data_IF_444540878898
#
_entry.id   IF_444540878898
#
_cell.length_a   1.000
_cell.length_b   1.000
_cell.length_c   1.000
_cell.angle_alpha   90.00
_cell.angle_beta   90.00
_cell.angle_gamma   90.00
#
_symmetry.space_group_name_H-M   'P 1'
#
loop_
_entity.id
_entity.type
_entity.pdbx_description
1 polymer ?
#
# COMPACT_ATOMS: atom_id res chain seq x y z
N UNK A 1 -58.59 37.75 -6.28
CA UNK A 1 -57.90 36.69 -5.27
C UNK A 1 -56.44 36.54 -5.92
N UNK A 2 -55.79 36.80 -5.38
CA UNK A 2 -54.37 36.60 -6.20
C UNK A 2 -53.80 35.62 -5.22
N UNK A 3 -53.14 34.15 -5.87
CA UNK A 3 -52.63 33.02 -5.54
C UNK A 3 -50.88 33.76 -5.57
N UNK A 4 -50.17 34.10 -5.14
CA UNK A 4 -48.80 33.92 -4.78
C UNK A 4 -48.07 32.43 -4.95
N UNK A 5 -47.28 32.24 -5.91
CA UNK A 5 -46.51 31.16 -6.03
C UNK A 5 -45.22 31.33 -5.57
N UNK A 6 -44.66 30.79 -4.45
CA UNK A 6 -43.19 30.82 -3.87
C UNK A 6 -42.61 29.54 -4.18
N UNK A 7 -41.40 30.21 -5.30
CA UNK A 7 -40.78 29.35 -5.65
C UNK A 7 -38.88 29.04 -4.60
N UNK A 8 -39.25 27.82 -4.65
CA UNK A 8 -38.18 26.93 -3.44
C UNK A 8 -36.68 27.14 -4.42
N UNK A 9 -35.97 27.48 -4.53
CA UNK A 9 -34.85 26.85 -5.04
C UNK A 9 -33.68 26.13 -4.13
N UNK A 10 -33.91 25.05 -4.86
CA UNK A 10 -33.09 23.79 -4.00
C UNK A 10 -31.43 23.85 -3.88
N UNK A 11 -30.77 24.48 -3.68
CA UNK A 11 -29.32 24.24 -3.49
C UNK A 11 -28.93 22.61 -3.37
N UNK A 12 -28.47 22.19 -4.43
CA UNK A 12 -27.48 20.54 -4.66
C UNK A 12 -26.65 21.54 -3.47
N UNK A 13 -25.76 20.83 -2.66
CA UNK A 13 -24.86 20.73 -1.66
C UNK A 13 -24.44 19.82 -2.90
N UNK A 14 -22.85 19.72 -3.52
CA UNK A 14 -21.96 19.00 -3.88
C UNK A 14 -21.30 18.36 -2.94
N UNK A 15 -21.68 17.24 -2.90
CA UNK A 15 -20.29 16.36 -1.86
C UNK A 15 -18.81 16.38 -2.70
N UNK A 16 -18.06 17.12 -2.07
CA UNK A 16 -16.89 17.27 -2.52
C UNK A 16 -16.50 16.26 -2.50
N UNK A 17 -16.26 15.54 -3.27
CA UNK A 17 -14.85 14.13 -3.21
C UNK A 17 -13.60 14.17 -2.55
N UNK A 18 -13.34 13.46 -1.74
CA UNK A 18 -12.23 13.65 -0.85
C UNK A 18 -10.96 13.74 -1.97
N UNK A 19 -10.20 14.82 -1.70
CA UNK A 19 -9.01 15.41 -2.03
C UNK A 19 -7.86 14.73 -1.76
N UNK A 20 -7.43 13.46 -2.56
CA UNK A 20 -6.48 12.69 -2.24
C UNK A 20 -5.20 13.72 -2.79
N UNK A 21 -4.35 13.72 -1.54
CA UNK A 21 -3.60 14.05 -1.13
C UNK A 21 -1.98 14.79 -2.16
N UNK A 22 -1.42 15.79 -2.22
CA UNK A 22 -0.73 16.40 -3.06
C UNK A 22 0.65 14.97 -3.52
N UNK A 23 0.39 15.22 -5.07
CA UNK A 23 1.60 14.00 -5.15
C UNK A 23 3.01 14.60 -4.39
N UNK A 24 3.40 13.54 -4.09
CA UNK A 24 4.92 14.12 -3.69
C UNK A 24 6.17 14.41 -4.65
N UNK A 25 7.10 14.90 -4.25
CA UNK A 25 8.50 15.58 -4.96
C UNK A 25 8.94 14.37 -5.34
N UNK A 26 9.95 13.59 -6.39
CA UNK A 26 10.51 13.13 -7.05
C UNK A 26 11.86 12.42 -5.62
N UNK A 27 12.29 13.54 -5.41
CA UNK A 27 13.49 13.29 -4.56
C UNK A 27 12.76 12.86 -2.77
N UNK A 28 11.40 13.61 -2.43
CA UNK A 28 10.96 12.70 -1.37
C UNK A 28 10.63 11.08 -1.38
N UNK A 29 9.67 11.32 -2.77
CA UNK A 29 9.28 10.02 -2.70
C UNK A 29 11.04 8.31 -2.74
N UNK A 30 11.70 9.17 -3.50
CA UNK A 30 13.07 8.13 -3.17
C UNK A 30 13.76 7.96 -1.93
N UNK A 31 13.90 9.02 -1.30
CA UNK A 31 13.59 9.38 0.30
C UNK A 31 13.33 8.61 1.27
N UNK A 32 11.83 8.55 0.94
CA UNK A 32 10.85 7.33 1.71
C UNK A 32 11.76 6.12 1.61
N UNK A 33 12.05 5.27 0.49
CA UNK A 33 12.20 4.10 0.43
C UNK A 33 13.23 3.88 0.81
N UNK A 34 14.55 4.67 0.88
CA UNK A 34 15.82 5.43 1.14
C UNK A 34 15.66 4.46 2.44
N UNK A 35 14.89 5.41 3.17
CA UNK A 35 14.89 5.98 4.71
C UNK A 35 14.36 4.21 5.42
N UNK A 36 13.33 3.77 4.56
CA UNK A 36 12.37 2.38 5.04
C UNK A 36 13.62 1.41 5.25
N UNK A 37 14.45 1.16 3.80
CA UNK A 37 15.99 0.39 3.46
C UNK A 37 16.60 0.23 4.97
N UNK A 38 16.91 1.42 5.03
CA UNK A 38 17.88 1.90 6.38
C UNK A 38 17.30 1.25 7.34
N UNK A 39 15.75 1.46 7.98
CA UNK A 39 15.46 1.28 9.68
C UNK A 39 15.41 -0.21 9.36
N UNK A 40 14.64 -0.70 8.28
CA UNK A 40 14.16 -2.14 8.03
C UNK A 40 15.89 -2.96 8.15
N UNK A 41 16.76 -2.34 7.63
CA UNK A 41 17.98 -3.30 7.95
C UNK A 41 18.63 -2.86 9.25
N UNK A 42 18.45 -1.79 9.83
CA UNK A 42 18.90 -2.04 11.73
C UNK A 42 17.96 -2.44 12.58
N UNK A 43 16.69 -2.38 12.17
CA UNK A 43 15.66 -2.59 13.18
C UNK A 43 14.56 -3.69 12.67
N UNK A 44 14.39 -5.02 11.97
CA UNK A 44 13.29 -5.47 11.39
C UNK A 44 11.78 -5.03 11.95
N UNK A 45 11.55 -5.52 13.49
CA UNK A 45 10.87 -5.15 14.08
C UNK A 45 9.79 -3.90 14.71
N UNK A 46 10.91 -3.02 14.67
CA UNK A 46 10.19 -2.07 14.80
C UNK A 46 9.94 -1.53 14.13
N UNK A 47 10.43 -1.91 12.38
CA UNK A 47 10.20 -1.18 11.54
C UNK A 47 8.26 -1.49 11.37
N UNK A 48 8.46 -3.65 11.30
CA UNK A 48 6.95 -4.12 11.09
C UNK A 48 6.10 -3.37 12.34
N UNK A 49 6.38 -3.13 13.34
CA UNK A 49 5.33 -2.37 14.52
C UNK A 49 4.81 -1.08 14.08
N UNK A 50 5.88 -0.59 13.15
CA UNK A 50 5.47 1.04 12.83
C UNK A 50 4.54 1.19 11.40
N UNK A 51 4.59 -0.24 10.54
CA UNK A 51 4.00 -0.36 9.48
C UNK A 51 2.41 -0.70 9.90
N UNK A 52 2.39 -1.39 11.61
CA UNK A 52 0.93 -1.62 11.86
C UNK A 52 0.44 -0.45 12.46
N UNK A 53 1.18 0.90 12.91
CA UNK A 53 0.52 2.12 13.55
C UNK A 53 0.29 3.26 12.37
N UNK A 54 0.90 2.46 11.33
CA UNK A 54 0.32 3.74 9.89
C UNK A 54 -1.08 3.75 9.67
N UNK A 55 -1.78 4.19 9.45
CA UNK A 55 -2.69 4.26 9.02
C UNK A 55 -3.17 3.77 7.56
N UNK A 56 -3.96 2.87 6.78
CA UNK A 56 -3.83 2.43 5.86
C UNK A 56 -4.20 3.01 4.44
N UNK A 57 -4.98 4.15 4.67
CA UNK A 57 -5.62 5.31 4.37
C UNK A 57 -5.36 6.64 4.37
N UNK A 58 -5.45 7.92 3.73
CA UNK A 58 -5.03 8.90 4.44
C UNK A 58 -3.94 9.92 3.83
N UNK A 59 -4.31 11.01 3.85
CA UNK A 59 -3.31 11.95 2.43
C UNK A 59 -2.07 12.48 3.41
N UNK A 60 -1.62 12.26 4.62
CA UNK A 60 -0.47 12.44 5.48
C UNK A 60 -0.83 11.60 6.85
N UNK A 61 0.79 11.22 7.16
CA UNK A 61 1.14 10.69 7.88
C UNK A 61 2.71 10.83 8.04
N UNK A 62 3.00 11.04 9.58
CA UNK A 62 4.23 11.16 9.92
C UNK A 62 4.50 9.54 10.93
N UNK A 63 6.02 9.81 10.31
CA UNK A 63 6.82 8.37 11.50
C UNK A 63 7.83 8.74 11.90
N UNK A 64 7.47 9.04 13.67
CA UNK A 64 8.62 9.61 14.57
C UNK A 64 9.67 8.63 14.32
N UNK A 65 11.74 9.38 14.71
CA UNK A 65 12.42 8.43 14.95
C UNK A 65 12.40 7.47 15.62
N UNK A 66 11.96 7.70 17.13
CA UNK A 66 11.64 6.56 18.20
C UNK A 66 10.67 5.34 17.48
N UNK A 67 9.61 5.78 16.70
CA UNK A 67 9.04 4.70 16.11
C UNK A 67 9.90 3.53 15.75
N UNK A 68 11.13 3.72 14.99
CA UNK A 68 12.27 3.07 14.12
C UNK A 68 12.99 2.37 15.10
N UNK A 69 12.84 2.47 16.55
CA UNK A 69 14.35 1.44 17.23
C UNK A 69 15.53 1.72 16.80
N UNK A 70 15.97 0.89 16.22
CA UNK A 70 17.36 1.15 16.04
C UNK A 70 17.99 1.73 14.65
N UNK A 71 16.79 2.08 14.10
CA UNK A 71 16.71 2.39 12.65
C UNK A 71 16.33 3.81 12.69
N UNK A 72 16.42 4.55 14.43
CA UNK A 72 15.94 5.94 14.37
C UNK A 72 16.87 7.01 13.37
N UNK A 73 18.35 6.21 13.39
CA UNK A 73 19.59 7.14 12.61
C UNK A 73 19.41 7.13 11.18
N UNK A 74 18.30 6.64 10.90
CA UNK A 74 18.32 6.50 9.43
C UNK A 74 17.22 7.45 8.80
N UNK A 75 16.65 8.55 9.95
CA UNK A 75 15.49 9.88 9.26
C UNK A 75 16.85 10.62 10.09
N UNK A 76 17.20 11.62 8.94
CA UNK A 76 17.56 12.94 9.01
C UNK A 76 17.35 14.22 9.23
N UNK A 77 15.63 14.14 9.94
CA UNK A 77 14.97 14.97 9.62
C UNK A 77 14.15 14.87 11.15
N UNK A 78 13.48 15.74 12.12
CA UNK A 78 12.65 15.44 13.23
C UNK A 78 11.97 14.38 12.92
N UNK A 79 11.42 13.92 11.36
CA UNK A 79 10.26 12.98 11.55
C UNK A 79 9.91 13.17 9.64
N UNK A 80 9.53 11.88 9.39
CA UNK A 80 9.53 11.72 7.65
C UNK A 80 8.27 11.36 7.99
N UNK A 81 7.55 12.65 6.44
CA UNK A 81 6.48 12.70 6.97
C UNK A 81 5.94 12.23 4.95
N UNK A 82 4.49 12.07 4.72
CA UNK A 82 4.07 12.31 3.34
C UNK A 82 2.66 11.10 3.80
N UNK A 83 2.23 10.24 2.41
CA UNK A 83 0.91 9.92 2.62
C UNK A 83 1.30 8.43 3.10
N UNK A 84 -0.05 8.21 4.27
CA UNK A 84 0.36 7.07 4.72
C UNK A 84 1.04 5.32 4.29
N UNK A 85 -0.02 5.55 2.67
CA UNK A 85 -0.23 4.14 2.64
C UNK A 85 1.38 4.60 1.35
N UNK A 86 2.29 5.66 1.15
CA UNK A 86 3.35 5.30 0.96
C UNK A 86 4.66 5.04 2.15
N UNK A 87 4.65 5.87 2.99
CA UNK A 87 5.52 5.48 4.34
C UNK A 87 4.87 3.87 4.51
N UNK A 88 3.92 3.42 4.47
CA UNK A 88 3.75 2.11 5.00
C UNK A 88 4.07 1.12 3.78
N UNK A 89 3.90 1.31 2.86
CA UNK A 89 4.17 0.55 1.53
C UNK A 89 5.79 0.81 1.69
N UNK A 90 6.42 1.82 2.01
CA UNK A 90 8.13 1.83 1.63
C UNK A 90 8.75 0.70 2.61
N UNK A 91 8.16 0.89 3.72
CA UNK A 91 8.43 -0.25 5.34
C UNK A 91 8.57 -1.45 4.30
N UNK A 92 7.25 -2.02 4.00
CA UNK A 92 6.81 -3.43 3.59
C UNK A 92 7.47 -3.47 2.64
N UNK A 93 8.08 -2.96 1.95
CA UNK A 93 9.14 -3.29 0.25
C UNK A 93 10.01 -3.90 0.72
N UNK A 94 10.65 -2.62 1.91
CA UNK A 94 11.74 -3.15 2.47
C UNK A 94 12.03 -4.23 3.41
N UNK A 95 10.78 -4.61 4.39
CA UNK A 95 10.69 -5.86 4.95
C UNK A 95 10.42 -7.06 3.71
N UNK A 96 9.87 -7.29 2.59
CA UNK A 96 9.82 -8.30 1.34
C UNK A 96 11.33 -8.29 1.01
N UNK A 97 11.91 -7.34 0.64
CA UNK A 97 12.85 -7.62 0.44
C UNK A 97 14.04 -8.70 1.39
N UNK A 98 14.06 -7.82 2.43
CA UNK A 98 14.82 -8.26 3.88
C UNK A 98 14.32 -9.77 3.86
N UNK A 99 13.12 -10.11 3.97
CA UNK A 99 12.53 -11.63 4.24
C UNK A 99 12.24 -12.56 3.41
N UNK A 100 12.12 -11.76 2.06
CA UNK A 100 11.97 -12.57 0.70
C UNK A 100 12.87 -12.20 -0.07
N UNK A 101 13.40 -12.68 -0.66
CA UNK A 101 14.21 -12.89 -2.08
C UNK A 101 13.87 -11.96 -3.14
N UNK A 102 12.74 -12.64 -3.27
CA UNK A 102 11.77 -12.70 -4.78
C UNK A 102 10.01 -13.61 -4.31
N UNK A 103 9.17 -13.23 -5.21
CA UNK A 103 7.54 -13.45 -4.85
C UNK A 103 7.98 -14.73 -4.85
N UNK A 104 7.20 -15.63 -4.17
CA UNK A 104 7.39 -17.26 -3.96
C UNK A 104 8.46 -17.98 -3.29
N UNK A 105 9.14 -17.30 -3.04
CA UNK A 105 10.86 -18.30 -2.50
C UNK A 105 10.51 -18.08 -1.27
N UNK A 106 11.25 -18.86 -0.51
CA UNK A 106 11.00 -19.51 1.01
C UNK A 106 11.33 -18.24 1.50
N UNK A 107 11.41 -17.62 2.38
CA UNK A 107 11.29 -16.77 3.27
C UNK A 107 12.89 -17.05 3.92
N UNK A 108 13.83 -16.07 4.21
CA UNK A 108 14.60 -16.38 5.12
C UNK A 108 15.02 -16.41 6.46
N UNK A 109 13.58 -16.24 7.40
CA UNK A 109 13.11 -16.36 8.63
C UNK A 109 12.17 -17.17 8.84
N UNK A 110 12.23 -17.82 9.77
CA UNK A 110 10.68 -18.80 10.14
C UNK A 110 9.61 -18.15 10.25
N UNK A 111 8.61 -18.83 9.02
CA UNK A 111 7.11 -18.01 8.80
C UNK A 111 6.27 -17.68 10.40
N UNK A 112 6.78 -18.26 11.56
CA UNK A 112 6.18 -17.45 12.83
C UNK A 112 6.86 -15.90 13.01
N UNK A 113 7.94 -15.81 12.17
CA UNK A 113 8.72 -14.58 12.84
C UNK A 113 8.35 -13.39 11.66
N UNK A 114 7.78 -13.50 10.23
CA UNK A 114 7.27 -12.85 9.07
C UNK A 114 5.95 -11.98 10.21
N UNK A 115 6.06 -10.91 9.25
CA UNK A 115 5.51 -9.48 10.21
C UNK A 115 4.44 -10.00 9.70
N UNK A 116 3.21 -9.46 10.81
CA UNK A 116 1.95 -9.08 9.91
C UNK A 116 1.80 -8.13 10.12
N UNK A 117 1.77 -7.15 8.62
CA UNK A 117 1.00 -6.07 8.20
C UNK A 117 -0.18 -5.47 8.62
N UNK A 118 -1.07 -6.54 9.34
CA UNK A 118 -2.16 -5.95 9.76
C UNK A 118 -3.27 -5.14 8.48
N UNK A 119 -3.34 -6.29 7.55
CA UNK A 119 -4.25 -6.06 6.60
C UNK A 119 -5.50 -6.04 6.76
N UNK A 120 -6.76 -5.56 6.30
CA UNK A 120 -8.07 -5.83 6.89
C UNK A 120 -8.37 -7.39 6.18
N UNK A 121 -9.54 -8.14 7.01
CA UNK A 121 -8.84 -9.62 6.08
C UNK A 121 -9.71 -9.48 4.47
N UNK A 122 -9.33 -10.35 3.86
CA UNK A 122 -9.89 -10.33 2.69
C UNK A 122 -11.06 -11.84 2.26
N UNK A 123 -11.86 -11.42 3.44
CA UNK A 123 -12.85 -12.46 2.67
C UNK A 123 -14.60 -12.46 2.59
N UNK A 124 -15.25 -13.01 1.60
CA UNK A 124 -16.19 -12.85 1.25
C UNK A 124 -17.43 -12.05 2.50
N UNK A 125 -17.63 -11.47 2.16
CA UNK A 125 -18.79 -10.45 3.41
C UNK A 125 -18.03 -9.03 4.15
N UNK A 126 -16.87 -8.89 3.62
CA UNK A 126 -16.62 -7.45 4.44
C UNK A 126 -16.85 -6.14 3.53
N UNK A 127 -17.42 -5.59 3.74
CA UNK A 127 -18.26 -3.82 3.88
C UNK A 127 -17.11 -3.70 2.54
N UNK A 128 -17.38 -3.63 1.67
CA UNK A 128 -16.36 -2.92 0.75
C UNK A 128 -16.51 -1.24 0.21
N UNK A 129 -17.67 -0.78 1.34
CA UNK A 129 -18.09 0.86 1.25
C UNK A 129 -16.44 1.65 2.03
N UNK A 130 -16.03 0.77 2.74
CA UNK A 130 -14.80 1.23 3.54
C UNK A 130 -13.52 1.06 2.70
N UNK A 131 -12.86 2.45 2.31
CA UNK A 131 -11.97 2.93 1.97
C UNK A 131 -10.85 2.04 1.34
N UNK A 132 -10.38 2.08 3.32
CA UNK A 132 -9.16 0.99 3.07
C UNK A 132 -9.59 0.06 2.91
N UNK A 133 -10.36 -1.24 3.23
CA UNK A 133 -11.11 -2.17 2.90
C UNK A 133 -10.51 -2.65 1.44
N UNK A 134 -11.43 -1.79 0.71
CA UNK A 134 -11.48 -1.57 -1.12
C UNK A 134 -10.12 -1.91 -1.15
N UNK A 135 -9.50 -0.72 -0.67
CA UNK A 135 -7.78 -0.81 -1.62
C UNK A 135 -7.10 -1.79 -1.06
N UNK A 136 -6.99 -2.28 0.42
CA UNK A 136 -6.49 -3.61 0.58
C UNK A 136 -6.87 -4.94 -0.18
N UNK A 137 -8.45 -5.08 -0.55
CA UNK A 137 -9.16 -6.22 -1.28
C UNK A 137 -7.93 -6.22 -2.60
N UNK A 138 -8.20 -5.10 -3.28
CA UNK A 138 -7.70 -4.86 -4.65
C UNK A 138 -6.10 -4.41 -4.75
N UNK A 139 -5.07 -4.19 -3.91
CA UNK A 139 -3.99 -5.01 -3.77
C UNK A 139 -3.28 -6.16 -3.57
N UNK A 140 -4.38 -7.07 -2.73
CA UNK A 140 -4.27 -8.49 -2.46
C UNK A 140 -4.83 -9.55 -3.84
N UNK A 141 -5.58 -8.60 -4.44
CA UNK A 141 -5.99 -9.41 -5.50
C UNK A 141 -4.89 -9.11 -6.90
N UNK A 142 -4.60 -8.18 -7.18
CA UNK A 142 -3.39 -7.82 -7.80
C UNK A 142 -1.84 -8.75 -7.34
N UNK A 143 -1.41 -8.58 -6.57
CA UNK A 143 -0.57 -9.04 -5.56
C UNK A 143 -0.55 -10.56 -6.06
N UNK A 144 -1.76 -11.44 -5.91
CA UNK A 144 -2.16 -12.87 -6.48
C UNK A 144 -2.19 -13.22 -7.61
N UNK A 145 -3.17 -12.67 -8.47
CA UNK A 145 -3.29 -12.54 -9.85
C UNK A 145 -1.98 -12.48 -11.16
N UNK A 146 -1.20 -11.66 -10.70
CA UNK A 146 0.12 -10.91 -11.53
C UNK A 146 1.26 -10.78 -10.39
N UNK A 147 1.80 -11.81 -9.52
CA UNK A 147 3.05 -12.06 -8.62
C UNK A 147 4.16 -11.62 -9.70
N UNK A 148 4.39 -12.16 -10.56
CA UNK A 148 5.42 -11.30 -11.54
C UNK A 148 6.04 -10.07 -11.70
N UNK A 149 5.07 -9.96 -12.34
CA UNK A 149 4.88 -8.22 -12.84
C UNK A 149 4.91 -7.36 -11.04
N UNK A 150 4.24 -7.97 -10.45
CA UNK A 150 4.08 -7.20 -9.20
C UNK A 150 6.13 -7.10 -8.49
N UNK A 151 6.51 -8.36 -8.28
CA UNK A 151 7.88 -8.33 -8.10
C UNK A 151 8.56 -7.52 -9.42
N UNK A 152 8.65 -7.60 -10.47
CA UNK A 152 9.58 -6.54 -11.42
C UNK A 152 9.07 -4.96 -10.78
N UNK A 153 7.68 -4.58 -10.04
CA UNK A 153 7.31 -3.36 -10.20
C UNK A 153 8.08 -2.99 -8.57
N UNK A 154 7.94 -3.97 -7.79
CA UNK A 154 8.80 -3.69 -6.17
C UNK A 154 10.28 -3.87 -6.86
N UNK A 155 11.41 -3.99 -7.59
CA UNK A 155 12.51 -4.61 -7.92
C UNK A 155 12.66 -2.83 -8.68
N UNK A 156 11.76 -2.54 -9.35
CA UNK A 156 12.15 -1.75 -10.25
C UNK A 156 13.08 0.14 -9.55
N UNK A 157 13.36 0.91 -10.27
CA UNK A 157 13.67 2.00 -9.18
C UNK A 157 12.70 3.16 -9.02
N UNK A 158 12.49 3.44 -8.53
CA UNK A 158 11.26 4.51 -7.91
C UNK A 158 11.59 5.55 -8.61
N UNK A 159 9.85 6.22 -9.32
CA UNK A 159 10.07 7.69 -10.29
C UNK A 159 10.55 6.94 -11.50
N UNK A 160 11.36 6.16 -12.15
CA UNK A 160 12.07 5.51 -13.21
C UNK A 160 10.95 4.90 -14.44
N UNK A 161 11.53 4.74 -15.51
CA UNK A 161 10.75 4.20 -16.91
C UNK A 161 10.56 2.79 -17.16
N UNK A 162 11.46 1.95 -16.08
CA UNK A 162 11.61 0.78 -15.68
C UNK A 162 9.86 0.16 -14.85
N UNK A 163 9.42 1.72 -13.68
CA UNK A 163 8.32 1.40 -12.44
C UNK A 163 7.16 1.86 -13.75
N UNK A 164 7.46 2.51 -14.30
CA UNK A 164 6.26 3.50 -15.22
C UNK A 164 5.77 1.71 -16.31
N UNK A 165 6.70 1.24 -16.79
CA UNK A 165 6.71 -0.24 -17.59
C UNK A 165 6.13 -1.26 -16.81
N UNK A 166 6.85 -1.10 -15.21
CA UNK A 166 5.83 -2.29 -14.97
C UNK A 166 4.65 -2.40 -14.24
N UNK A 167 4.07 -0.78 -13.79
CA UNK A 167 2.37 -0.20 -13.78
C UNK A 167 1.83 -0.95 -15.05
N UNK A 168 2.33 -0.31 -16.57
CA UNK A 168 1.42 -0.80 -17.23
C UNK A 168 1.11 -1.88 -17.54
N UNK A 169 2.11 -3.06 -17.68
CA UNK A 169 1.79 -4.31 -17.31
C UNK A 169 0.87 -5.03 -16.00
N UNK A 170 0.84 -4.19 -15.23
CA UNK A 170 -0.38 -4.20 -14.26
C UNK A 170 -1.51 -4.12 -14.76
N UNK A 171 -1.33 -3.13 -15.16
CA UNK A 171 -3.22 -2.58 -15.41
C UNK A 171 -3.96 -3.30 -15.91
N UNK A 172 -4.30 -4.09 -17.07
CA UNK A 172 -5.06 -4.76 -17.56
C UNK A 172 -5.70 -5.48 -16.47
N UNK A 173 -5.09 -6.29 -15.19
CA UNK A 173 -6.06 -6.68 -14.55
C UNK A 173 -6.70 -5.57 -13.49
N UNK A 174 -6.68 -5.05 -13.75
CA UNK A 174 -7.29 -3.84 -12.56
C UNK A 174 -8.83 -3.90 -12.26
N UNK A 175 -9.63 -4.46 -13.71
CA UNK A 175 -10.96 -4.06 -13.89
C UNK A 175 -11.53 -5.28 -12.96
N UNK A 176 -10.58 -6.67 -13.09
CA UNK A 176 -10.61 -7.44 -12.76
C UNK A 176 -10.89 -7.79 -10.68
N UNK A 177 -9.89 -6.79 -10.59
CA UNK A 177 -9.17 -7.13 -9.06
C UNK A 177 -10.55 -5.71 -8.36
N UNK A 178 -10.73 -4.38 -8.73
CA UNK A 178 -11.61 -3.58 -8.37
C UNK A 178 -13.04 -3.64 -8.29
N UNK A 179 -13.78 -3.01 -7.25
CA UNK A 179 -15.47 -3.02 -7.70
C UNK A 179 -15.68 -2.41 -9.15
N UNK A 180 -16.71 -3.25 -9.27
CA UNK A 180 -17.08 -2.60 -10.74
C UNK A 180 -17.97 -1.50 -10.49
N UNK A 181 -17.94 -0.57 -11.51
CA UNK A 181 -18.36 1.15 -11.42
C UNK A 181 -17.96 2.14 -10.58
N UNK A 182 -16.35 1.57 -9.52
CA UNK A 182 -15.50 2.01 -8.93
C UNK A 182 -14.48 2.68 -9.53
N UNK A 183 -14.01 3.92 -9.84
CA UNK A 183 -13.05 4.56 -9.78
C UNK A 183 -11.93 4.23 -8.90
N UNK A 184 -10.43 3.69 -9.41
CA UNK A 184 -9.46 4.03 -9.08
C UNK A 184 -8.65 4.82 -9.28
N UNK A 185 -8.14 5.96 -8.84
CA UNK A 185 -7.60 7.62 -8.76
C UNK A 185 -6.40 6.65 -7.82
N UNK A 186 -5.46 6.59 -8.33
CA UNK A 186 -4.33 6.46 -7.15
C UNK A 186 -2.87 6.92 -7.97
N UNK A 187 -2.29 7.75 -7.25
CA UNK A 187 -0.90 8.55 -7.71
C UNK A 187 0.27 7.00 -8.10
N UNK A 188 1.02 7.19 -8.86
CA UNK A 188 2.05 5.78 -8.97
C UNK A 188 2.81 5.31 -7.78
N UNK A 189 3.03 6.19 -6.93
CA UNK A 189 3.70 5.83 -5.36
C UNK A 189 2.62 5.29 -4.64
N UNK A 190 1.61 5.65 -4.45
CA UNK A 190 -0.06 5.31 -3.87
C UNK A 190 -0.19 3.56 -4.57
N UNK A 191 0.16 3.37 -5.40
CA UNK A 191 0.08 2.27 -6.11
C UNK A 191 1.13 1.06 -5.73
N UNK A 192 2.10 1.52 -6.12
CA UNK A 192 3.21 0.80 -5.89
C UNK A 192 3.73 0.60 -4.14
N UNK A 193 2.95 1.56 -3.18
CA UNK A 193 2.93 1.32 -1.45
C UNK A 193 2.12 0.23 -1.62
N UNK A 194 0.54 0.33 -1.97
CA UNK A 194 -0.36 -0.65 -1.84
C UNK A 194 0.06 -1.85 -2.30
N UNK A 195 0.92 -2.08 -3.58
CA UNK A 195 1.29 -3.73 -3.69
C UNK A 195 2.30 -4.37 -2.85
N UNK A 196 3.43 -3.41 -2.31
CA UNK A 196 4.30 -3.93 -1.53
C UNK A 196 3.28 -4.32 0.04
N UNK A 197 2.57 -3.66 0.34
CA UNK A 197 1.88 -4.13 1.70
C UNK A 197 1.35 -5.16 1.18
N UNK A 198 0.77 -5.52 0.06
CA UNK A 198 0.02 -7.00 -0.39
C UNK A 198 0.62 -7.97 -0.58
N UNK A 199 1.79 -8.02 -1.60
CA UNK A 199 2.54 -9.06 -1.93
C UNK A 199 3.71 -9.22 -0.31
N UNK A 200 4.12 -8.77 0.34
CA UNK A 200 4.46 -9.14 1.78
C UNK A 200 3.21 -9.92 2.40
N UNK A 201 2.39 -9.24 2.58
CA UNK A 201 1.08 -9.58 3.46
C UNK A 201 0.71 -11.27 2.83
N UNK A 202 0.48 -11.58 1.21
CA UNK A 202 0.39 -12.72 0.40
C UNK A 202 1.22 -13.56 0.28
N UNK A 203 2.82 -13.18 0.55
CA UNK A 203 3.95 -14.08 0.82
C UNK A 203 3.86 -14.75 2.16
N UNK A 204 3.81 -13.71 3.42
CA UNK A 204 3.60 -14.69 4.62
C UNK A 204 2.87 -15.45 5.03
N UNK A 205 1.32 -14.92 4.30
CA UNK A 205 0.10 -15.84 4.66
C UNK A 205 0.19 -17.49 3.50
N UNK A 206 0.98 -17.53 2.32
CA UNK A 206 1.36 -18.61 1.98
C UNK A 206 2.20 -19.40 2.43
N UNK A 207 3.51 -18.88 3.21
CA UNK A 207 4.59 -19.92 3.85
C UNK A 207 4.00 -20.27 4.90
N UNK A 208 2.72 -19.33 5.67
CA UNK A 208 2.37 -19.97 7.10
C UNK A 208 1.10 -21.21 6.58
N UNK A 209 1.31 -21.11 5.64
CA UNK A 209 -0.32 -22.42 4.88
C UNK A 209 -1.48 -21.79 5.31
N UNK A 210 -1.82 -20.25 4.88
CA UNK A 210 -3.09 -19.43 5.41
C UNK A 210 -3.71 -19.51 4.31
N UNK A 211 -2.83 -19.48 3.01
CA UNK A 211 -3.54 -19.63 1.72
C UNK A 211 -2.41 -20.23 0.44
N UNK A 212 -3.33 -21.16 -0.08
CA UNK A 212 -2.62 -22.07 -1.43
C UNK A 212 -2.46 -21.08 -2.58
N UNK A 213 -1.18 -21.49 -3.34
CA UNK A 213 -0.82 -21.12 -4.13
C UNK A 213 -2.22 -21.71 -5.72
N UNK A 214 -2.94 -20.80 -5.91
CA UNK A 214 -3.46 -21.33 -7.37
C UNK A 214 -2.17 -21.40 -8.02
N UNK A 215 -2.06 -22.27 -8.58
CA UNK A 215 -1.46 -22.59 -9.49
C UNK A 215 -0.35 -24.15 -9.70
N UNK A 216 -1.01 -24.85 -8.40
CA UNK A 216 0.00 -26.53 -8.83
C UNK A 216 -1.09 -27.65 -8.73
N UNK A 217 -1.78 -27.77 -9.74
CA UNK A 217 -2.33 -29.10 -10.36
C UNK A 217 -1.31 -29.38 -11.87
#
# INVERSE_FOLDING_TARGET
>A
MMKTAFLTAFCLAGAAAPAMGAALSKDAEVDIYNIARCAVAKDHDAAAATVRRLPLTGDEATVEPAWLGNGAGCVKSAALAGPAVVLRGALAQALYFRDFKEFGVRPRMAPALLADMGLPPVNDGVDTSKPDVALARFGDCLARNVPEDTDKLLQSPVDSPLERSAIARIQPYFAGCYPKNARFNASRSTLRGLLALSAYSASTRYWRGEIVANGTR
#
